data_IF_290351671120
#
_entry.id   IF_290351671120
#
_cell.length_a   1.000
_cell.length_b   1.000
_cell.length_c   1.000
_cell.angle_alpha   90.00
_cell.angle_beta   90.00
_cell.angle_gamma   90.00
#
_symmetry.space_group_name_H-M   'P 1'
#
loop_
_entity.id
_entity.type
_entity.pdbx_description
1 polymer ?
#
# COMPACT_ATOMS: atom_id res chain seq x y z
N UNK A 1 25.00 5.83 -7.68
CA UNK A 1 24.48 4.91 -8.48
C UNK A 1 23.48 4.06 -7.46
N UNK A 2 22.30 3.64 -8.22
CA UNK A 2 21.34 2.71 -7.53
C UNK A 2 21.62 1.51 -7.54
N UNK A 3 21.18 0.43 -6.84
CA UNK A 3 21.83 -1.11 -6.38
C UNK A 3 21.00 -1.99 -6.82
N UNK A 4 20.99 -2.68 -6.55
CA UNK A 4 19.77 -4.02 -6.83
C UNK A 4 19.22 -4.23 -5.27
N UNK A 5 20.19 -3.99 -4.37
CA UNK A 5 19.86 -3.98 -3.39
C UNK A 5 18.62 -2.70 -2.73
N UNK A 6 19.24 -1.83 -3.03
CA UNK A 6 18.31 -0.73 -2.73
C UNK A 6 17.00 -0.76 -3.58
N UNK A 7 16.48 -1.26 -4.68
CA UNK A 7 15.42 -2.11 -5.33
C UNK A 7 14.83 -2.72 -4.50
N UNK A 8 15.17 -3.75 -3.56
CA UNK A 8 14.64 -4.93 -2.85
C UNK A 8 14.13 -4.28 -2.06
N UNK A 9 15.01 -3.46 -1.25
CA UNK A 9 14.70 -2.97 0.30
C UNK A 9 13.45 -1.76 0.02
N UNK A 10 13.38 -1.37 -1.30
CA UNK A 10 12.03 -0.45 -1.58
C UNK A 10 11.10 -1.65 -2.21
N UNK A 11 11.32 -2.27 -2.77
CA UNK A 11 10.49 -2.97 -2.58
C UNK A 11 9.81 -4.13 -1.47
N UNK A 12 10.66 -4.05 -0.53
CA UNK A 12 10.21 -4.80 0.98
C UNK A 12 9.37 -4.23 1.58
N UNK A 13 9.94 -2.41 1.74
CA UNK A 13 8.90 -1.38 1.99
C UNK A 13 7.09 -1.11 1.68
N UNK A 14 7.22 -1.02 0.47
CA UNK A 14 5.99 -1.01 -0.16
C UNK A 14 5.35 -2.66 -0.11
N UNK A 15 5.88 -3.62 0.00
CA UNK A 15 5.39 -4.80 0.45
C UNK A 15 4.27 -4.84 1.74
N UNK A 16 5.62 -4.39 2.84
CA UNK A 16 5.50 -4.16 4.12
C UNK A 16 3.59 -2.74 4.28
N UNK A 17 4.08 -2.13 3.92
CA UNK A 17 2.70 -0.81 3.65
C UNK A 17 1.92 -1.82 3.20
N UNK A 18 1.61 -2.17 2.28
CA UNK A 18 0.75 -3.16 1.23
C UNK A 18 0.05 -4.19 2.59
N UNK A 19 0.81 -5.16 2.64
CA UNK A 19 0.62 -6.20 4.03
C UNK A 19 -0.29 -5.54 5.33
N UNK A 20 0.35 -4.37 5.63
CA UNK A 20 -0.69 -3.11 6.56
C UNK A 20 -1.76 -2.64 5.86
N UNK A 21 -1.93 -2.40 4.90
CA UNK A 21 -3.01 -1.88 4.51
C UNK A 21 -4.08 -3.05 4.19
N UNK A 22 -3.90 -3.97 3.98
CA UNK A 22 -5.11 -5.36 3.70
C UNK A 22 -5.20 -5.79 4.78
N UNK A 23 -4.63 -6.13 6.00
CA UNK A 23 -4.74 -6.14 7.18
C UNK A 23 -5.60 -5.43 8.11
N UNK A 24 -5.37 -4.09 7.79
CA UNK A 24 -6.19 -3.20 8.66
C UNK A 24 -7.62 -2.67 7.99
N UNK A 25 -8.10 -3.10 6.53
CA UNK A 25 -8.65 -3.71 5.78
C UNK A 25 -9.50 -4.77 5.65
N UNK A 26 -9.07 -5.50 6.63
CA UNK A 26 -9.76 -7.28 6.67
C UNK A 26 -9.99 -7.46 5.37
N UNK A 27 -8.88 -7.25 4.48
CA UNK A 27 -9.01 -7.58 2.66
C UNK A 27 -9.82 -7.25 1.75
N UNK A 28 -10.69 -6.59 2.45
CA UNK A 28 -12.22 -5.41 1.65
C UNK A 28 -13.44 -6.67 2.12
N UNK A 29 -13.15 -7.19 3.27
CA UNK A 29 -14.42 -7.54 3.33
C UNK A 29 -15.60 -7.12 3.99
N UNK A 30 -16.68 -7.36 3.57
CA UNK A 30 -18.03 -6.38 3.32
C UNK A 30 -18.08 -5.92 4.93
N UNK A 31 -18.07 -4.59 5.17
CA UNK A 31 -18.55 -4.24 6.38
C UNK A 31 -20.11 -4.90 7.10
N UNK A 32 -20.92 -5.84 6.45
CA UNK A 32 -22.51 -6.18 6.65
C UNK A 32 -22.46 -7.12 5.88
N UNK A 33 -23.51 -7.82 6.34
CA UNK A 33 -23.81 -9.10 5.48
C UNK A 33 -24.58 -8.59 4.21
N UNK A 34 -24.84 -9.39 3.12
CA UNK A 34 -25.80 -8.82 2.03
C UNK A 34 -26.62 -9.41 2.49
N UNK A 35 -27.64 -7.58 2.59
CA UNK A 35 -29.14 -7.69 2.80
C UNK A 35 -30.10 -8.69 1.13
N UNK A 36 -29.58 -7.91 -0.37
CA UNK A 36 -30.26 -8.19 -0.98
C UNK A 36 -28.55 -9.21 -2.33
N UNK A 37 -29.45 -9.23 -3.43
CA UNK A 37 -27.93 -9.67 -4.91
C UNK A 37 -27.85 -8.58 -4.96
N UNK A 38 -28.13 -7.28 -5.31
CA UNK A 38 -27.53 -5.64 -5.47
C UNK A 38 -26.48 -5.38 -4.23
N UNK A 39 -27.02 -5.86 -3.36
CA UNK A 39 -26.31 -5.30 -1.92
C UNK A 39 -24.50 -6.69 -2.41
N UNK A 40 -24.86 -7.44 -2.77
CA UNK A 40 -23.61 -8.13 -3.19
C UNK A 40 -22.82 -7.62 -4.01
N UNK A 41 -23.46 -7.18 -5.19
CA UNK A 41 -22.49 -6.68 -6.03
C UNK A 41 -21.73 -5.26 -5.84
N UNK A 42 -22.61 -4.35 -4.86
CA UNK A 42 -21.70 -3.56 -4.63
C UNK A 42 -20.37 -3.48 -3.65
N UNK A 43 -20.53 -4.64 -2.49
CA UNK A 43 -20.10 -4.84 -1.61
C UNK A 43 -18.55 -5.40 -1.90
N UNK A 44 -19.06 -6.59 -3.32
CA UNK A 44 -17.59 -6.84 -4.51
C UNK A 44 -17.14 -5.83 -5.25
N UNK A 45 -17.93 -4.72 -5.55
CA UNK A 45 -16.70 -3.36 -6.30
C UNK A 45 -16.39 -2.65 -5.21
N UNK A 46 -16.96 -2.35 -4.28
CA UNK A 46 -16.42 -2.02 -2.50
C UNK A 46 -14.58 -2.36 -2.09
N UNK A 47 -15.26 -4.30 -1.95
CA UNK A 47 -13.50 -4.66 -2.00
C UNK A 47 -12.44 -5.05 -2.85
N UNK A 48 -12.92 -4.94 -4.15
CA UNK A 48 -11.95 -4.33 -5.42
C UNK A 48 -11.36 -2.73 -5.08
N UNK A 49 -12.38 -2.12 -4.69
CA UNK A 49 -11.79 -0.79 -4.72
C UNK A 49 -10.59 -0.68 -3.41
N UNK A 50 -11.41 -1.05 -2.88
CA UNK A 50 -10.39 -0.61 -1.17
C UNK A 50 -8.87 -1.60 -1.70
N UNK A 51 -9.05 -2.78 -2.46
CA UNK A 51 -7.50 -3.47 -2.24
C UNK A 51 -7.02 -2.72 -3.60
N UNK A 52 -7.00 -2.16 -4.42
CA UNK A 52 -7.09 -1.33 -5.68
C UNK A 52 -6.22 -0.37 -5.03
N UNK A 53 -6.94 0.53 -4.13
CA UNK A 53 -6.63 2.09 -3.91
C UNK A 53 -5.35 1.69 -2.65
N UNK A 54 -5.34 0.21 -1.87
CA UNK A 54 -4.27 0.03 -1.32
C UNK A 54 -2.97 -0.43 -1.85
N UNK A 55 -2.60 -0.97 -3.04
CA UNK A 55 -2.10 -1.21 -4.12
C UNK A 55 -1.21 -0.07 -4.39
N UNK A 56 -2.16 0.86 -4.83
CA UNK A 56 -1.76 2.32 -5.12
C UNK A 56 -0.84 2.95 -4.42
N UNK A 57 -1.81 3.28 -2.87
CA UNK A 57 -1.43 3.52 -1.63
C UNK A 57 0.26 3.43 -1.65
N UNK A 58 0.06 2.49 -1.36
CA UNK A 58 1.67 1.18 -0.62
C UNK A 58 2.73 1.52 -1.59
N UNK A 59 2.54 1.81 -2.83
CA UNK A 59 3.85 2.30 -3.67
C UNK A 59 4.03 3.71 -3.49
N UNK A 60 3.03 4.65 -3.39
CA UNK A 60 3.46 5.98 -3.00
C UNK A 60 4.41 6.13 -1.61
N UNK A 61 3.53 5.47 -0.83
CA UNK A 61 3.82 5.81 0.70
C UNK A 61 5.06 5.30 1.12
N UNK A 62 5.39 3.32 0.48
CA UNK A 62 6.14 2.88 0.81
C UNK A 62 7.37 3.63 0.05
N UNK A 63 7.29 3.92 -1.56
CA UNK A 63 8.73 4.61 -1.87
C UNK A 63 8.88 5.69 -0.93
N UNK A 64 7.71 6.51 -0.97
CA UNK A 64 8.03 7.94 0.30
C UNK A 64 8.93 7.70 1.62
N UNK A 65 8.52 6.64 2.40
CA UNK A 65 9.25 6.30 3.45
C UNK A 65 10.52 5.87 3.19
N UNK A 66 11.02 5.21 2.24
CA UNK A 66 12.42 4.27 1.71
C UNK A 66 12.98 5.46 1.51
N UNK A 67 12.49 6.45 0.47
CA UNK A 67 13.34 7.68 -0.03
C UNK A 67 14.27 8.38 1.57
N UNK A 68 12.98 8.80 2.35
CA UNK A 68 12.58 9.69 3.44
C UNK A 68 14.01 8.89 4.08
N UNK A 69 14.27 7.80 4.48
CA UNK A 69 15.03 6.83 5.52
C UNK A 69 16.01 6.58 4.97
N UNK A 70 16.36 6.88 3.40
CA UNK A 70 17.53 6.30 3.05
C UNK A 70 18.61 7.66 2.43
N UNK A 71 17.47 8.75 2.46
CA UNK A 71 18.29 10.25 2.13
C UNK A 71 18.30 10.90 3.25
N UNK A 72 17.76 10.76 4.24
CA UNK A 72 17.93 11.01 5.92
C UNK A 72 18.50 11.53 6.39
N UNK A 73 19.90 10.41 6.24
CA UNK A 73 21.49 9.85 7.05
C UNK A 73 22.47 10.48 6.39
N UNK A 74 21.93 10.39 4.80
CA UNK A 74 23.29 10.95 3.88
C UNK A 74 23.61 12.68 3.68
N UNK A 75 22.73 13.60 4.85
CA UNK A 75 22.75 14.85 5.02
C UNK A 75 23.01 15.46 4.01
N UNK A 76 22.25 15.51 2.86
CA UNK A 76 22.30 15.97 1.49
C UNK A 76 21.91 17.78 1.54
N UNK A 77 23.30 17.85 2.02
CA UNK A 77 23.31 19.68 2.10
C UNK A 77 23.68 20.20 0.50
N UNK A 78 22.25 20.23 0.09
CA UNK A 78 21.88 20.86 -0.79
C UNK A 78 20.17 20.93 -0.82
N UNK A 79 19.93 22.65 -0.40
CA UNK A 79 19.72 23.44 -0.73
C UNK A 79 18.98 23.59 -2.28
#
# INVERSE_FOLDING_TARGET
MWSKRDTILMVGVIWAVLLMWLFAVDFGRSPFPPASPISQIIFNAYTIVVISAGVVASIFIGAMIYFVVKFKERGHGEG
#
